data_IF_349472597700
#
_entry.id   IF_349472597700
#
_cell.length_a   1.000
_cell.length_b   1.000
_cell.length_c   1.000
_cell.angle_alpha   90.00
_cell.angle_beta   90.00
_cell.angle_gamma   90.00
#
_symmetry.space_group_name_H-M   'P 1'
#
loop_
_entity.id
_entity.type
_entity.pdbx_description
1 polymer ?
#
# COMPACT_ATOMS: atom_id res chain seq x y z
N UNK A 1 2.54 -10.66 7.64
CA UNK A 1 3.28 -10.75 8.88
C UNK A 1 2.36 -11.03 9.69
N UNK A 2 3.16 -11.80 10.68
CA UNK A 2 2.26 -12.35 12.11
C UNK A 2 1.29 -11.44 12.97
N UNK A 3 1.74 -10.05 12.96
CA UNK A 3 0.93 -9.06 13.15
C UNK A 3 -0.48 -8.75 12.21
N UNK A 4 -0.07 -9.17 10.77
CA UNK A 4 -1.03 -8.60 9.63
C UNK A 4 -2.29 -9.69 9.96
N UNK A 5 -1.53 -11.41 10.35
CA UNK A 5 -2.86 -12.36 10.16
C UNK A 5 -3.32 -11.62 11.57
N UNK A 6 -2.95 -11.65 12.85
CA UNK A 6 -3.77 -11.24 14.13
C UNK A 6 -4.47 -10.02 13.92
N UNK A 7 -3.90 -9.37 13.45
CA UNK A 7 -5.00 -7.99 12.95
C UNK A 7 -6.84 -8.42 12.30
N UNK A 8 -6.33 -9.27 11.16
CA UNK A 8 -7.33 -9.73 10.48
C UNK A 8 -7.98 -10.55 11.67
N UNK A 9 -7.67 -11.56 12.39
CA UNK A 9 -8.24 -12.19 13.47
C UNK A 9 -9.23 -11.47 14.07
N UNK A 10 -8.43 -10.24 15.10
CA UNK A 10 -9.34 -9.33 15.75
C UNK A 10 -10.49 -8.66 15.19
N UNK A 11 -10.22 -8.47 13.86
CA UNK A 11 -11.64 -7.87 13.05
C UNK A 11 -12.50 -8.56 12.96
N UNK A 12 -11.83 -10.20 12.22
CA UNK A 12 -13.42 -11.56 11.85
C UNK A 12 -14.37 -11.05 12.95
N UNK A 13 -14.33 -11.16 14.10
CA UNK A 13 -15.53 -11.30 15.15
C UNK A 13 -15.51 -10.45 16.16
N UNK A 14 -14.74 -8.75 15.55
CA UNK A 14 -14.63 -8.21 16.07
C UNK A 14 -15.96 -7.66 17.42
N UNK A 15 -17.23 -7.68 17.23
CA UNK A 15 -18.36 -7.66 17.86
C UNK A 15 -19.00 -8.78 18.60
N UNK A 16 -18.73 -10.21 18.30
CA UNK A 16 -18.79 -11.46 18.59
C UNK A 16 -20.55 -11.38 18.46
N UNK A 17 -20.71 -11.34 17.64
CA UNK A 17 -22.30 -11.62 16.73
C UNK A 17 -21.98 -13.06 16.04
N UNK A 18 -20.83 -13.57 15.77
CA UNK A 18 -21.22 -14.84 15.03
C UNK A 18 -20.59 -15.96 16.19
N UNK A 19 -20.86 -16.91 16.39
CA UNK A 19 -20.41 -17.89 17.36
C UNK A 19 -18.67 -18.08 17.04
N UNK A 20 -18.34 -18.03 16.37
CA UNK A 20 -16.74 -18.35 15.82
C UNK A 20 -16.66 -17.60 14.38
N UNK A 21 -15.45 -16.49 14.84
CA UNK A 21 -15.15 -16.11 13.32
C UNK A 21 -13.80 -17.36 11.89
N UNK A 22 -13.57 -17.17 10.62
CA UNK A 22 -12.70 -18.04 10.65
C UNK A 22 -11.81 -16.91 9.68
N UNK A 23 -10.92 -17.24 9.85
CA UNK A 23 -9.55 -16.58 8.85
C UNK A 23 -8.53 -17.12 8.36
N UNK A 24 -8.62 -17.08 7.07
CA UNK A 24 -8.07 -17.96 6.15
C UNK A 24 -6.81 -17.24 5.52
N UNK A 25 -5.63 -17.78 6.54
CA UNK A 25 -4.33 -17.41 5.49
C UNK A 25 -3.47 -18.08 4.78
N UNK A 26 -3.28 -17.25 3.49
CA UNK A 26 -2.90 -17.96 2.00
C UNK A 26 -1.56 -17.39 1.59
N UNK A 27 -0.60 -17.80 1.00
CA UNK A 27 0.79 -17.32 0.32
C UNK A 27 0.05 -17.08 -0.92
N UNK A 28 0.28 -15.58 -1.50
CA UNK A 28 0.23 -14.84 -2.48
C UNK A 28 1.21 -15.34 -3.52
N UNK A 29 0.66 -15.87 -5.14
CA UNK A 29 1.72 -16.49 -5.72
C UNK A 29 3.09 -15.21 -6.51
N UNK A 30 2.59 -14.06 -6.18
CA UNK A 30 3.73 -12.78 -5.92
C UNK A 30 4.04 -12.68 -4.85
N UNK A 31 5.51 -12.53 -4.54
CA UNK A 31 5.75 -12.06 -3.22
C UNK A 31 5.79 -10.38 -3.25
N UNK A 32 5.49 -10.10 -1.69
CA UNK A 32 5.55 -8.71 -1.52
C UNK A 32 6.80 -8.02 -1.82
N UNK A 33 6.91 -6.63 -2.57
CA UNK A 33 8.43 -5.98 -2.95
C UNK A 33 9.36 -6.17 -1.30
N UNK A 34 10.50 -5.85 -2.07
CA UNK A 34 11.57 -5.70 -1.01
C UNK A 34 11.44 -4.97 -0.12
N UNK A 35 11.39 -5.35 1.45
CA UNK A 35 11.04 -4.51 2.46
C UNK A 35 11.35 -5.02 3.38
N UNK A 36 10.06 -4.91 4.53
CA UNK A 36 9.81 -5.05 5.93
C UNK A 36 8.51 -6.06 5.93
N UNK A 37 7.69 -5.65 4.85
CA UNK A 37 6.85 -7.01 4.45
C UNK A 37 6.98 -7.78 4.12
N UNK A 38 8.16 -7.81 3.48
CA UNK A 38 8.89 -9.33 3.05
C UNK A 38 9.53 -10.33 3.81
N UNK A 39 10.53 -9.43 4.39
CA UNK A 39 10.76 -9.94 5.78
C UNK A 39 9.99 -10.40 7.12
N UNK A 40 8.77 -9.80 6.97
CA UNK A 40 7.85 -9.90 7.94
C UNK A 40 7.39 -11.43 7.79
N UNK A 41 6.77 -11.35 6.45
CA UNK A 41 6.52 -12.61 5.75
C UNK A 41 7.24 -13.84 5.52
N UNK A 42 8.39 -13.61 5.51
CA UNK A 42 9.56 -14.65 5.74
C UNK A 42 9.59 -15.54 6.94
N UNK A 43 9.68 -14.07 7.77
CA UNK A 43 9.77 -15.20 9.61
C UNK A 43 8.70 -15.75 10.03
N UNK A 44 7.05 -15.10 9.35
CA UNK A 44 6.14 -16.33 9.55
C UNK A 44 6.19 -17.49 9.00
N UNK A 45 6.54 -17.47 8.05
CA UNK A 45 6.54 -18.55 7.25
C UNK A 45 7.98 -19.44 7.93
N UNK A 46 9.05 -18.76 8.24
CA UNK A 46 9.73 -19.89 9.37
C UNK A 46 8.88 -20.68 10.21
N UNK A 47 8.61 -19.69 11.07
CA UNK A 47 7.74 -20.08 12.15
C UNK A 47 6.79 -21.00 12.27
N UNK A 48 6.29 -20.98 11.23
CA UNK A 48 5.13 -22.02 10.72
C UNK A 48 5.49 -23.46 10.42
N UNK A 49 6.78 -23.33 10.18
CA UNK A 49 7.26 -24.28 9.62
C UNK A 49 8.09 -25.73 10.81
N UNK A 50 8.78 -24.86 11.85
CA UNK A 50 8.90 -25.23 12.88
C UNK A 50 8.38 -26.28 13.74
N UNK A 51 7.17 -26.53 13.35
CA UNK A 51 6.23 -27.61 13.97
C UNK A 51 4.97 -26.73 14.94
N UNK A 52 4.05 -27.04 16.30
CA UNK A 52 3.39 -26.54 16.77
C UNK A 52 3.24 -25.19 16.46
N UNK A 53 2.60 -24.50 15.86
CA UNK A 53 2.87 -23.03 15.69
C UNK A 53 1.27 -22.06 15.83
N UNK A 54 0.85 -21.87 17.10
CA UNK A 54 -0.06 -20.94 16.96
C UNK A 54 0.07 -19.50 16.94
N UNK A 55 -0.21 -18.84 15.63
CA UNK A 55 -0.26 -17.94 15.18
C UNK A 55 -1.23 -16.69 16.04
N UNK A 56 -1.90 -16.96 16.93
CA UNK A 56 -2.18 -16.24 17.70
C UNK A 56 -2.00 -15.79 19.12
N UNK A 57 -1.08 -17.09 19.50
CA UNK A 57 -0.71 -16.87 21.04
C UNK A 57 0.64 -15.76 20.99
N UNK A 58 0.56 -15.34 22.27
CA UNK A 58 1.62 -14.49 22.99
C UNK A 58 2.71 -14.80 22.49
N UNK A 59 2.99 -15.81 23.06
CA UNK A 59 4.84 -16.10 22.51
C UNK A 59 4.57 -16.24 21.12
N UNK A 60 4.05 -16.73 20.43
CA UNK A 60 4.41 -16.50 19.07
C UNK A 60 4.91 -15.18 18.33
N UNK A 61 3.90 -14.28 19.04
CA UNK A 61 4.50 -12.73 18.61
C UNK A 61 5.90 -12.28 19.50
N UNK A 62 6.13 -12.67 20.55
CA UNK A 62 7.72 -12.55 21.07
C UNK A 62 8.70 -13.31 20.28
N UNK A 63 8.18 -14.28 19.57
CA UNK A 63 9.56 -15.12 18.79
C UNK A 63 9.28 -14.56 17.27
N UNK A 64 8.34 -13.76 16.65
CA UNK A 64 8.37 -13.42 15.70
C UNK A 64 8.92 -11.67 15.81
N UNK A 65 8.69 -11.09 16.61
CA UNK A 65 9.20 -9.53 16.90
C UNK A 65 10.87 -9.60 16.76
N UNK A 66 11.29 -10.47 17.86
CA UNK A 66 12.54 -10.73 18.25
C UNK A 66 13.43 -11.30 16.73
N UNK A 67 12.67 -12.21 15.85
CA UNK A 67 13.48 -12.59 15.04
C UNK A 67 13.50 -11.34 13.85
N UNK A 68 12.59 -10.87 13.55
CA UNK A 68 12.37 -9.59 12.54
C UNK A 68 13.18 -8.41 13.49
N UNK A 69 13.57 -8.36 14.70
CA UNK A 69 13.69 -7.20 14.77
C UNK A 69 15.92 -7.56 14.63
N UNK A 70 16.36 -8.98 14.85
CA UNK A 70 17.56 -8.87 14.57
C UNK A 70 17.50 -9.30 13.10
N UNK A 71 17.15 -9.46 12.25
CA UNK A 71 17.02 -8.90 10.66
C UNK A 71 17.02 -7.49 10.43
N UNK A 72 16.05 -6.84 11.23
CA UNK A 72 16.31 -5.31 10.92
C UNK A 72 18.03 -4.44 11.26
N UNK A 73 18.04 -5.21 12.45
CA UNK A 73 19.25 -4.67 13.24
C UNK A 73 19.04 -2.71 13.30
N UNK A 74 20.32 -2.30 12.67
CA UNK A 74 20.33 -1.16 12.47
C UNK A 74 19.14 -0.26 11.72
N UNK A 75 18.48 -0.91 10.72
CA UNK A 75 17.88 -0.30 10.11
C UNK A 75 16.41 0.12 11.03
N UNK A 76 16.02 -0.45 11.82
CA UNK A 76 14.86 0.22 12.89
C UNK A 76 15.07 1.57 13.01
N UNK A 77 15.93 1.95 12.84
CA UNK A 77 16.02 3.61 13.31
C UNK A 77 16.75 3.75 11.82
N UNK A 78 16.52 3.79 11.02
CA UNK A 78 17.09 4.29 9.47
C UNK A 78 16.97 5.64 9.50
N UNK A 79 16.57 6.74 10.06
CA UNK A 79 16.01 8.11 10.55
C UNK A 79 17.01 8.40 11.46
N UNK A 80 17.92 7.62 12.52
CA UNK A 80 18.10 8.39 13.63
C UNK A 80 17.47 8.89 14.38
N UNK A 81 15.93 8.33 14.41
CA UNK A 81 15.07 8.97 15.35
C UNK A 81 15.77 8.81 17.30
N UNK A 82 15.69 7.79 17.38
CA UNK A 82 15.80 7.51 18.71
C UNK A 82 17.04 8.41 19.13
N UNK A 83 18.19 8.64 18.65
CA UNK A 83 19.15 9.31 19.14
C UNK A 83 19.50 11.09 19.00
N UNK A 84 17.78 11.14 18.37
CA UNK A 84 17.31 12.35 18.20
C UNK A 84 16.39 13.00 19.94
N UNK A 85 15.25 11.54 19.90
CA UNK A 85 14.90 11.49 21.25
C UNK A 85 15.80 10.78 22.35
N UNK A 86 16.96 10.50 22.30
CA UNK A 86 17.56 9.60 23.19
C UNK A 86 18.26 11.18 24.22
N UNK A 87 18.20 11.34 25.39
CA UNK A 87 18.73 12.41 25.93
C UNK A 87 19.85 11.73 26.71
N UNK A 88 20.89 11.70 26.59
CA UNK A 88 22.27 11.38 26.98
C UNK A 88 22.95 12.22 28.20
N UNK A 89 22.08 12.16 29.19
CA UNK A 89 21.91 12.84 30.57
C UNK A 89 23.06 13.45 31.13
N UNK A 90 24.18 14.46 30.23
CA UNK A 90 25.11 15.56 30.24
C UNK A 90 24.69 16.88 30.58
N UNK A 91 23.41 17.40 30.65
CA UNK A 91 22.77 18.12 31.00
C UNK A 91 21.34 17.92 31.75
N UNK A 92 21.21 19.28 32.79
CA UNK A 92 20.01 19.19 33.23
C UNK A 92 18.72 19.88 32.71
N UNK A 93 18.86 20.13 31.48
CA UNK A 93 17.94 20.73 30.81
C UNK A 93 17.31 19.32 29.69
N UNK A 94 16.26 19.18 29.54
CA UNK A 94 15.54 18.38 28.76
C UNK A 94 15.52 18.76 27.54
N UNK A 95 16.20 18.76 26.69
CA UNK A 95 16.37 18.81 25.17
C UNK A 95 15.90 17.93 24.56
N UNK A 96 14.74 17.74 23.66
CA UNK A 96 14.71 16.97 22.51
C UNK A 96 14.34 17.81 21.40
N UNK A 97 14.68 17.26 20.10
CA UNK A 97 14.93 17.69 18.81
C UNK A 97 13.74 17.11 18.12
N UNK A 98 12.61 17.31 18.86
CA UNK A 98 10.90 16.84 18.17
C UNK A 98 10.48 17.23 17.41
N UNK A 99 11.04 18.36 16.53
CA UNK A 99 10.86 19.01 15.24
C UNK A 99 11.32 18.22 14.64
N UNK A 100 12.81 18.36 14.76
CA UNK A 100 14.09 17.33 13.65
C UNK A 100 13.31 16.21 13.78
N UNK A 101 12.80 14.96 14.73
CA UNK A 101 12.46 14.35 14.86
C UNK A 101 11.17 14.27 13.74
N UNK A 102 10.01 14.79 14.32
CA UNK A 102 8.82 14.79 13.84
C UNK A 102 9.04 15.01 11.65
N UNK A 103 9.69 15.58 11.30
CA UNK A 103 10.36 16.10 10.19
C UNK A 103 10.74 15.14 9.32
N UNK A 104 11.79 14.07 10.22
CA UNK A 104 12.15 12.65 9.87
C UNK A 104 11.31 11.56 9.59
N UNK A 105 10.98 11.34 10.55
CA UNK A 105 9.71 10.32 10.84
C UNK A 105 8.80 10.61 10.20
N UNK A 106 8.87 9.28 9.05
CA UNK A 106 7.58 9.06 7.70
C UNK A 106 7.52 7.54 8.48
N UNK A 107 6.23 7.42 8.46
CA UNK A 107 4.93 6.76 8.42
C UNK A 107 4.45 5.89 7.26
N UNK A 108 4.25 6.53 6.45
CA UNK A 108 4.18 6.58 5.04
C UNK A 108 4.79 7.37 4.07
N UNK A 109 5.69 6.34 3.18
CA UNK A 109 6.75 7.05 2.34
C UNK A 109 5.93 7.38 0.80
N UNK A 110 5.00 8.41 0.87
CA UNK A 110 4.22 8.70 -0.38
C UNK A 110 4.79 9.38 -1.61
N UNK A 111 6.66 9.33 -1.15
CA UNK A 111 6.79 10.19 -2.42
C UNK A 111 6.78 9.48 -3.65
N UNK A 112 7.04 7.80 -3.53
CA UNK A 112 6.72 6.98 -4.97
C UNK A 112 5.71 6.97 -5.54
N UNK A 113 4.38 7.41 -5.29
CA UNK A 113 2.92 6.70 -5.40
C UNK A 113 2.35 8.00 -6.18
N UNK A 114 2.27 7.66 -7.32
CA UNK A 114 0.99 8.78 -8.09
C UNK A 114 -0.53 8.58 -7.96
N UNK A 115 -1.37 9.29 -8.47
CA UNK A 115 -2.57 9.02 -8.53
C UNK A 115 -3.39 8.65 -9.64
N UNK A 116 -4.20 7.74 -9.59
CA UNK A 116 -4.93 7.41 -11.07
C UNK A 116 -6.33 7.48 -10.91
N UNK A 117 -6.97 8.45 -11.75
CA UNK A 117 -8.42 8.34 -11.75
C UNK A 117 -9.07 7.22 -12.38
N UNK A 118 -10.11 6.47 -11.90
CA UNK A 118 -10.56 6.14 -12.58
C UNK A 118 -11.53 5.73 -13.12
N UNK A 119 -12.24 5.41 -14.40
CA UNK A 119 -13.70 5.77 -14.80
C UNK A 119 -14.52 4.46 -14.83
N UNK A 120 -15.27 4.66 -13.17
CA UNK A 120 -16.08 3.28 -12.79
C UNK A 120 -17.07 3.94 -12.44
N UNK A 121 -18.19 3.27 -12.76
CA UNK A 121 -18.50 2.44 -13.05
C UNK A 121 -18.46 2.44 -14.99
N UNK A 122 -18.03 0.88 -15.74
CA UNK A 122 -18.27 1.09 -17.08
C UNK A 122 -17.56 2.18 -17.74
N UNK A 123 -17.23 1.88 -19.33
CA UNK A 123 -16.56 2.47 -20.11
C UNK A 123 -16.64 3.82 -19.97
N UNK A 124 -18.32 4.10 -19.85
CA UNK A 124 -18.71 5.89 -20.11
C UNK A 124 -18.44 6.66 -18.52
N UNK A 125 -17.74 5.58 -17.79
CA UNK A 125 -17.60 6.40 -16.09
C UNK A 125 -18.55 6.80 -15.60
N UNK A 126 -18.33 7.41 -14.35
CA UNK A 126 -18.89 8.29 -13.56
C UNK A 126 -19.11 9.19 -14.20
N UNK A 127 -21.03 9.86 -14.50
CA UNK A 127 -20.84 11.35 -14.51
C UNK A 127 -20.17 12.27 -14.05
N UNK A 128 -20.18 12.32 -12.46
CA UNK A 128 -19.57 13.64 -11.89
C UNK A 128 -18.44 13.70 -11.33
N UNK A 129 -17.23 11.99 -11.89
CA UNK A 129 -16.13 12.15 -12.09
C UNK A 129 -15.73 12.57 -13.27
N UNK A 130 -16.25 12.18 -14.49
CA UNK A 130 -16.27 13.04 -15.22
C UNK A 130 -16.14 14.18 -15.94
N UNK A 131 -17.44 14.90 -15.44
CA UNK A 131 -17.31 16.53 -14.87
C UNK A 131 -16.12 17.01 -14.12
N UNK A 132 -16.18 16.48 -13.14
CA UNK A 132 -14.59 17.12 -12.16
C UNK A 132 -13.32 16.96 -13.14
N UNK A 133 -13.27 15.76 -14.56
CA UNK A 133 -11.81 15.77 -14.98
C UNK A 133 -12.14 16.68 -16.25
N UNK A 134 -13.32 17.27 -16.53
CA UNK A 134 -12.85 18.06 -17.33
C UNK A 134 -13.09 19.75 -16.24
N UNK A 135 -13.84 19.68 -15.14
CA UNK A 135 -13.72 20.98 -14.81
C UNK A 135 -11.87 21.47 -14.58
N UNK A 136 -10.91 20.35 -14.36
CA UNK A 136 -9.88 20.24 -14.24
C UNK A 136 -9.04 20.41 -15.18
N UNK A 137 -9.30 19.72 -16.21
CA UNK A 137 -8.74 20.61 -17.67
C UNK A 137 -8.90 21.45 -18.14
N UNK A 138 -9.87 22.05 -18.15
CA UNK A 138 -10.62 23.46 -18.76
C UNK A 138 -10.67 24.62 -17.76
N UNK A 139 -10.85 24.18 -16.40
CA UNK A 139 -10.58 24.94 -15.86
C UNK A 139 -9.98 25.60 -14.76
N UNK A 140 -8.65 24.65 -14.88
CA UNK A 140 -7.93 24.69 -13.63
C UNK A 140 -8.17 23.54 -12.51
N UNK A 141 -7.36 23.08 -11.30
CA UNK A 141 -7.53 22.82 -10.66
C UNK A 141 -8.22 23.53 -9.41
N UNK A 142 -9.05 22.70 -8.54
CA UNK A 142 -10.70 23.07 -7.42
C UNK A 142 -10.61 22.31 -6.80
N UNK A 143 -10.71 22.70 -5.33
CA UNK A 143 -11.09 21.97 -4.27
C UNK A 143 -12.05 21.26 -4.27
N UNK A 144 -13.44 21.67 -4.82
CA UNK A 144 -14.56 21.01 -5.20
C UNK A 144 -14.34 19.63 -6.26
N UNK A 145 -13.72 19.97 -7.25
CA UNK A 145 -13.29 19.24 -8.27
C UNK A 145 -12.59 17.79 -8.18
N UNK A 146 -11.64 17.81 -6.56
CA UNK A 146 -10.88 17.20 -6.49
C UNK A 146 -11.64 16.27 -5.56
N UNK A 147 -12.31 17.12 -4.62
CA UNK A 147 -13.30 16.40 -3.58
C UNK A 147 -14.21 15.60 -3.90
N UNK A 148 -15.01 15.61 -5.36
CA UNK A 148 -15.34 14.34 -6.51
C UNK A 148 -14.51 13.23 -7.22
N UNK A 149 -13.13 13.69 -7.19
CA UNK A 149 -12.22 12.31 -7.63
C UNK A 149 -12.00 11.63 -6.74
N UNK A 150 -11.86 12.26 -5.46
CA UNK A 150 -11.16 11.02 -4.31
C UNK A 150 -12.11 9.68 -4.26
N UNK A 151 -13.27 9.74 -4.76
CA UNK A 151 -13.76 8.00 -4.76
C UNK A 151 -13.25 7.36 -5.63
N UNK A 152 -12.79 7.71 -6.72
CA UNK A 152 -12.33 7.49 -7.75
C UNK A 152 -10.94 7.72 -8.17
N UNK A 153 -9.96 7.38 -7.02
CA UNK A 153 -8.65 7.68 -7.06
C UNK A 153 -8.02 6.40 -6.79
N UNK A 154 -7.08 5.93 -7.60
CA UNK A 154 -6.17 4.73 -7.00
C UNK A 154 -5.16 5.00 -7.03
N UNK A 155 -4.35 5.06 -5.93
CA UNK A 155 -3.05 5.04 -5.53
C UNK A 155 -1.98 4.07 -6.40
N UNK A 156 -1.13 4.02 -7.23
CA UNK A 156 -0.18 3.29 -7.89
C UNK A 156 1.38 3.94 -7.25
N UNK A 157 2.26 2.79 -7.43
CA UNK A 157 3.47 3.42 -7.68
C UNK A 157 3.93 3.57 -8.83
N UNK A 158 5.09 4.69 -8.87
CA UNK A 158 5.74 5.24 -10.24
C UNK A 158 6.00 4.64 -11.06
N UNK A 159 6.61 3.38 -10.37
CA UNK A 159 6.86 2.48 -11.50
C UNK A 159 6.19 1.31 -11.97
N UNK A 160 5.14 1.56 -12.18
CA UNK A 160 3.91 1.33 -12.76
C UNK A 160 3.26 2.14 -13.66
N UNK A 161 3.59 3.35 -13.61
CA UNK A 161 3.05 4.40 -14.21
C UNK A 161 3.70 4.58 -15.38
N UNK A 162 5.22 4.21 -15.28
CA UNK A 162 6.09 4.81 -16.71
C UNK A 162 5.34 3.83 -17.83
N UNK A 163 4.71 2.51 -18.00
CA UNK A 163 4.46 1.61 -18.67
C UNK A 163 2.98 2.32 -19.47
N UNK A 164 1.81 2.87 -18.29
CA UNK A 164 1.04 2.83 -18.83
C UNK A 164 0.40 3.96 -19.39
N UNK A 165 1.58 5.19 -19.13
CA UNK A 165 1.86 6.63 -19.96
C UNK A 165 2.57 5.73 -21.22
N UNK A 166 3.32 5.13 -21.52
CA UNK A 166 4.12 4.44 -22.88
C UNK A 166 2.78 4.16 -23.96
N UNK A 167 1.75 3.25 -23.48
CA UNK A 167 0.62 2.89 -24.31
C UNK A 167 -0.28 3.57 -24.20
N UNK A 168 -0.37 4.72 -23.40
CA UNK A 168 -1.84 5.78 -23.67
C UNK A 168 -3.04 5.27 -22.72
N UNK A 169 -2.56 4.43 -21.73
CA UNK A 169 -3.73 4.01 -20.91
C UNK A 169 -4.14 4.77 -20.05
N UNK A 170 -3.11 5.65 -19.68
CA UNK A 170 -3.10 6.84 -19.05
C UNK A 170 -2.58 8.20 -19.09
N UNK A 171 -3.05 9.23 -18.84
CA UNK A 171 -2.99 10.71 -19.28
C UNK A 171 -2.75 11.51 -18.72
N UNK A 172 -1.56 12.60 -18.02
CA UNK A 172 -1.98 13.52 -16.62
C UNK A 172 -2.16 14.31 -17.03
N UNK A 173 -3.77 14.12 -15.55
CA UNK A 173 -4.60 15.56 -15.27
C UNK A 173 -3.81 16.95 -15.05
N UNK A 174 -2.86 16.48 -14.01
CA UNK A 174 -2.65 17.84 -12.95
C UNK A 174 -1.64 17.25 -11.94
N UNK A 175 -0.26 17.64 -11.83
CA UNK A 175 0.73 17.60 -10.86
C UNK A 175 0.60 15.96 -10.43
N UNK A 176 0.81 14.95 -10.52
CA UNK A 176 1.07 13.64 -9.80
C UNK A 176 -0.70 13.19 -9.84
N UNK A 177 -1.54 13.46 -10.42
CA UNK A 177 -2.77 13.11 -10.83
C UNK A 177 -2.64 13.01 -12.74
N UNK A 178 -3.20 11.73 -12.47
CA UNK A 178 -3.52 10.89 -14.06
C UNK A 178 -5.01 10.22 -14.01
N UNK A 179 -4.87 9.99 -15.78
CA UNK A 179 -6.88 9.73 -15.69
C UNK A 179 -6.67 8.17 -16.75
N UNK A 180 -7.20 7.57 -16.24
CA UNK A 180 -7.57 6.86 -17.18
C UNK A 180 -8.43 6.96 -18.83
N UNK A 181 -7.13 6.52 -19.67
CA UNK A 181 -7.98 5.95 -20.96
C UNK A 181 -8.53 5.43 -21.29
N UNK A 182 -7.85 4.49 -21.50
CA UNK A 182 -8.46 3.09 -21.53
C UNK A 182 -9.65 2.16 -20.18
N UNK A 183 -10.78 1.87 -20.82
CA UNK A 183 -11.86 1.57 -19.73
C UNK A 183 -11.50 -0.12 -19.51
N UNK A 184 -10.77 -0.87 -20.00
CA UNK A 184 -9.99 -2.22 -19.62
C UNK A 184 -9.43 -2.30 -19.26
N UNK A 185 -8.76 -0.98 -18.25
CA UNK A 185 -7.21 -1.08 -17.71
C UNK A 185 -8.39 -1.23 -15.99
N UNK A 186 -9.38 -0.82 -15.75
CA UNK A 186 -10.39 -1.44 -14.27
C UNK A 186 -10.66 -2.62 -14.49
N UNK A 187 -10.70 -3.30 -13.65
CA UNK A 187 -11.97 -4.06 -13.20
C UNK A 187 -12.52 -4.53 -11.98
N UNK A 188 -14.31 -4.48 -12.32
CA UNK A 188 -14.57 -4.13 -11.14
C UNK A 188 -14.53 -5.17 -9.85
N UNK A 189 -13.70 -6.44 -9.90
CA UNK A 189 -13.16 -7.44 -9.03
C UNK A 189 -12.06 -7.24 -8.69
N UNK A 190 -11.29 -7.03 -9.57
CA UNK A 190 -9.59 -7.23 -9.27
C UNK A 190 -8.71 -5.27 -9.09
N UNK A 191 -9.64 -4.64 -9.56
CA UNK A 191 -9.57 -2.89 -9.57
C UNK A 191 -8.22 -3.10 -10.79
N UNK A 192 -7.26 -1.99 -10.69
CA UNK A 192 -7.02 -1.40 -11.90
C UNK A 192 -5.62 -2.35 -11.82
N UNK A 193 -5.67 -2.81 -13.40
CA UNK A 193 -4.81 -3.53 -13.83
C UNK A 193 -2.97 -2.73 -13.76
N UNK A 194 -2.35 -2.69 -12.84
CA UNK A 194 -0.86 -2.42 -12.63
C UNK A 194 0.04 -3.03 -14.13
N UNK A 195 -0.28 -4.57 -14.10
CA UNK A 195 0.35 -5.08 -15.02
C UNK A 195 -0.26 -5.24 -16.59
N UNK A 196 0.44 -4.18 -17.24
CA UNK A 196 -0.44 -4.51 -19.02
C UNK A 196 0.54 -5.76 -19.15
N UNK A 197 -0.85 -6.90 -19.00
CA UNK A 197 -0.40 -7.78 -20.02
C UNK A 197 -0.55 -7.19 -21.54
N UNK A 198 0.50 -7.01 -21.85
CA UNK A 198 0.14 -7.01 -23.65
C UNK A 198 -0.17 -7.35 -23.87
N UNK A 199 -1.82 -6.95 -25.06
CA UNK A 199 -2.61 -7.65 -25.45
C UNK A 199 -1.53 -8.73 -26.02
N UNK A 200 -2.53 -10.18 -25.42
CA UNK A 200 -1.59 -11.40 -26.54
C UNK A 200 -1.65 -10.57 -27.68
N UNK A 201 -0.41 -10.59 -28.71
CA UNK A 201 -0.98 -10.78 -30.24
C UNK A 201 -1.38 -11.79 -30.52
N UNK A 202 -2.85 -11.63 -31.44
CA UNK A 202 -3.23 -13.05 -32.16
C UNK A 202 -2.43 -14.48 -32.34
N UNK A 203 -1.49 -14.21 -32.76
CA UNK A 203 0.27 -14.85 -33.02
C UNK A 203 -0.10 -16.04 -31.70
N UNK A 204 -0.10 -15.37 -30.55
CA UNK A 204 -0.18 -16.34 -29.51
C UNK A 204 -1.15 -17.37 -29.19
N UNK A 205 -2.67 -17.51 -29.70
CA UNK A 205 -3.47 -18.15 -29.49
C UNK A 205 -4.04 -19.05 -30.61
N UNK A 206 -2.84 -19.59 -31.42
CA UNK A 206 -2.61 -20.38 -32.42
C UNK A 206 -1.55 -21.40 -31.47
N UNK A 207 -2.58 -22.49 -30.54
CA UNK A 207 -1.66 -23.74 -30.60
C UNK A 207 -2.64 -24.98 -30.30
#
# INVERSE_FOLDING_TARGET
GLDSIAQAAGRCNREGRIGQGQVHVFVPPTAPPPGILRQAADVTRTLCREGEFDPLAPGSFDRFFRHLYWLRGDRLDKHGIRTLLDHEGKSHELKYAFRTAASRFRLIQDQDRVSVVVRWPGPDGNPEVNAAVQAIQYGGPSRSAFRRLQRAVVGISRWHLRPLLEVGAVEELHDRLYVQQDSSLYDSDLGLAIEFRQARQPEDLVT
#
